data_IF_150232607430
#
_entry.id   IF_150232607430
#
_cell.length_a   1.000
_cell.length_b   1.000
_cell.length_c   1.000
_cell.angle_alpha   90.00
_cell.angle_beta   90.00
_cell.angle_gamma   90.00
#
_symmetry.space_group_name_H-M   'P 1'
#
loop_
_entity.id
_entity.type
_entity.pdbx_description
1 polymer ?
#
# COMPACT_ATOMS: atom_id res chain seq x y z
N UNK A 1 9.56 -12.86 7.61
CA UNK A 1 9.75 -13.09 6.39
C UNK A 1 9.51 -11.92 5.12
N UNK A 2 10.16 -11.70 3.90
CA UNK A 2 9.96 -10.43 3.70
C UNK A 2 8.06 -9.61 3.07
N UNK A 3 6.79 -10.58 3.27
CA UNK A 3 5.76 -10.42 3.43
C UNK A 3 5.59 -10.02 4.83
N UNK A 4 5.97 -10.57 5.87
CA UNK A 4 5.74 -9.57 7.21
C UNK A 4 5.89 -8.28 7.42
N UNK A 5 7.23 -7.99 6.53
CA UNK A 5 7.83 -6.59 7.02
C UNK A 5 6.84 -5.61 5.97
N UNK A 6 6.60 -6.29 4.84
CA UNK A 6 5.74 -5.58 4.20
C UNK A 6 4.14 -4.96 4.53
N UNK A 7 3.58 -6.10 5.29
CA UNK A 7 2.22 -5.52 5.56
C UNK A 7 2.74 -4.61 7.24
N UNK A 8 3.55 -4.95 8.03
CA UNK A 8 4.07 -4.01 8.92
C UNK A 8 3.98 -2.78 8.15
N UNK A 9 4.96 -2.27 7.59
CA UNK A 9 4.60 -0.80 6.90
C UNK A 9 3.54 -0.70 5.98
N UNK A 10 3.00 -1.38 5.56
CA UNK A 10 1.22 -1.15 5.27
C UNK A 10 0.37 -0.97 5.86
N UNK A 11 0.34 -1.71 6.99
CA UNK A 11 -0.38 -1.05 8.56
C UNK A 11 -0.22 0.21 8.80
N UNK A 12 1.14 0.52 9.24
CA UNK A 12 1.27 2.04 8.92
C UNK A 12 1.09 3.36 8.86
N UNK A 13 1.41 3.09 7.18
CA UNK A 13 0.96 4.06 6.52
C UNK A 13 -0.75 4.24 6.40
N UNK A 14 -1.62 3.04 7.04
CA UNK A 14 -2.90 3.14 6.98
C UNK A 14 -3.15 3.74 8.67
N UNK A 15 -2.35 3.27 9.66
CA UNK A 15 -2.46 3.69 10.79
C UNK A 15 -3.10 4.90 11.16
N UNK A 16 -2.53 5.73 10.33
CA UNK A 16 -2.70 7.31 10.71
C UNK A 16 -3.85 8.31 9.72
N UNK A 17 -4.70 9.06 9.70
CA UNK A 17 -5.74 9.40 8.72
C UNK A 17 -5.19 10.09 8.13
N UNK A 18 -4.81 10.19 6.32
CA UNK A 18 -4.17 11.16 5.78
C UNK A 18 -5.41 11.40 4.50
N UNK A 19 -5.04 12.82 4.02
CA UNK A 19 -5.87 13.37 3.00
C UNK A 19 -4.95 12.93 2.17
N UNK A 20 -3.93 12.53 1.75
CA UNK A 20 -3.14 12.61 0.56
C UNK A 20 -2.13 11.25 1.02
N UNK A 21 -2.24 10.45 -0.03
CA UNK A 21 -1.19 9.05 -0.07
C UNK A 21 -0.61 9.43 -1.37
N UNK A 22 0.75 8.95 -1.28
CA UNK A 22 1.77 8.78 -2.04
C UNK A 22 2.71 7.76 -1.88
N UNK A 23 2.27 6.73 -3.08
CA UNK A 23 3.06 5.61 -3.17
C UNK A 23 4.01 5.68 -4.38
N UNK A 24 5.26 5.24 -4.30
CA UNK A 24 6.67 5.00 -5.45
C UNK A 24 6.92 3.46 -5.36
N UNK A 25 6.16 2.74 -6.76
CA UNK A 25 6.81 1.43 -7.06
C UNK A 25 6.04 0.38 -5.49
N UNK A 26 4.62 0.70 -5.41
CA UNK A 26 4.52 -0.20 -3.75
C UNK A 26 4.18 -1.75 -3.96
N UNK A 27 4.19 -2.09 -5.50
CA UNK A 27 3.84 -2.91 -5.63
C UNK A 27 5.02 -3.66 -5.82
N UNK A 28 6.59 -3.44 -5.86
CA UNK A 28 7.29 -4.16 -5.65
C UNK A 28 8.11 -4.80 -4.69
N UNK A 29 9.04 -6.16 -4.96
CA UNK A 29 8.56 -7.29 -3.67
C UNK A 29 7.62 -7.32 -2.80
N UNK A 30 6.59 -7.29 -3.07
CA UNK A 30 5.42 -8.01 -2.26
C UNK A 30 5.34 -9.17 -3.17
N UNK A 31 4.70 -10.29 -2.44
CA UNK A 31 4.12 -11.61 -2.34
C UNK A 31 2.69 -11.18 -2.78
N UNK A 32 1.84 -11.87 -3.32
CA UNK A 32 0.50 -12.28 -3.97
C UNK A 32 -0.80 -11.73 -2.86
N UNK A 33 -0.62 -12.35 -1.57
CA UNK A 33 -1.71 -11.89 -0.87
C UNK A 33 -1.20 -10.82 -0.32
N UNK A 34 -0.25 -10.17 -0.11
CA UNK A 34 0.04 -8.56 0.17
C UNK A 34 -0.05 -7.69 -0.89
N UNK A 35 -0.18 -7.91 -1.91
CA UNK A 35 -0.76 -7.10 -2.89
C UNK A 35 -2.27 -7.23 -3.08
N UNK A 36 -2.65 -8.09 -3.04
CA UNK A 36 -4.43 -8.10 -2.82
C UNK A 36 -4.90 -7.08 -1.55
N UNK A 37 -3.98 -7.60 -0.84
CA UNK A 37 -4.09 -6.69 0.63
C UNK A 37 -3.78 -4.93 0.31
N UNK A 38 -3.61 -4.94 -0.14
CA UNK A 38 -2.60 -3.42 -0.81
C UNK A 38 -3.91 -2.92 -2.04
N UNK A 39 -4.27 -3.95 -3.04
CA UNK A 39 -6.01 -3.76 -3.49
C UNK A 39 -6.46 -2.93 -2.81
N UNK A 40 -7.10 -3.63 -2.02
CA UNK A 40 -8.32 -3.94 -0.81
C UNK A 40 -8.14 -2.09 -0.38
N UNK A 41 -7.08 -2.23 0.51
CA UNK A 41 -6.97 -1.09 1.14
C UNK A 41 -6.66 0.45 0.45
N UNK A 42 -6.55 0.49 -1.21
CA UNK A 42 -6.20 1.24 -2.16
C UNK A 42 -7.68 1.54 -2.58
N UNK A 43 -8.99 0.80 -2.97
CA UNK A 43 -9.91 0.82 -3.29
C UNK A 43 -10.59 1.58 -1.83
N UNK A 44 -10.71 1.37 -0.91
CA UNK A 44 -11.26 1.71 0.13
C UNK A 44 -11.13 2.86 0.91
N UNK A 45 -9.64 3.62 0.22
CA UNK A 45 -9.00 4.91 0.31
C UNK A 45 -9.70 5.88 -0.05
N UNK A 46 -10.30 7.05 1.35
CA UNK A 46 -11.11 7.77 0.85
C UNK A 46 -10.84 9.50 0.19
N UNK A 47 -9.05 9.30 0.45
CA UNK A 47 -8.38 10.16 0.26
C UNK A 47 -7.60 10.66 -1.50
N UNK A 48 -7.00 11.26 -1.40
CA UNK A 48 -6.31 11.60 -2.68
C UNK A 48 -5.10 10.50 -2.39
N UNK A 49 -4.99 10.02 -4.14
CA UNK A 49 -4.12 8.93 -4.20
C UNK A 49 -2.64 9.31 -4.85
N UNK A 50 -1.90 9.34 -4.93
CA UNK A 50 -0.65 9.54 -5.79
C UNK A 50 -0.23 8.24 -6.08
N UNK A 51 -0.04 7.23 -7.08
CA UNK A 51 0.13 5.93 -7.03
C UNK A 51 1.19 6.62 -8.40
N UNK A 52 2.58 6.08 -8.58
CA UNK A 52 3.79 5.88 -9.38
C UNK A 52 4.58 4.10 -9.45
N UNK A 53 4.09 3.70 -10.62
CA UNK A 53 4.54 2.23 -10.95
C UNK A 53 4.62 2.30 -12.00
N UNK A 54 5.52 1.30 -12.24
CA UNK A 54 6.51 1.28 -13.82
C UNK A 54 5.97 0.33 -14.59
N UNK A 55 4.86 -0.44 -14.59
CA UNK A 55 3.73 -1.32 -15.00
C UNK A 55 2.68 -0.14 -14.97
#
# INVERSE_FOLDING_TARGET
SGGERNRLLLARLFARPANVLVLDEPTNDLDIETLELLEELLQEYRGTLFLVSHD
#
